data_IF_448133581733
#
_entry.id   IF_448133581733
#
_cell.length_a   1.000
_cell.length_b   1.000
_cell.length_c   1.000
_cell.angle_alpha   90.00
_cell.angle_beta   90.00
_cell.angle_gamma   90.00
#
_symmetry.space_group_name_H-M   'P 1'
#
loop_
_entity.id
_entity.type
_entity.pdbx_description
1 polymer ?
#
# COMPACT_ATOMS: atom_id res chain seq x y z
N UNK A 1 25.29 6.97 -25.33
CA UNK A 1 24.14 5.92 -25.71
C UNK A 1 23.44 5.89 -25.05
N UNK A 2 21.69 5.59 -25.12
CA UNK A 2 20.84 5.80 -23.92
C UNK A 2 20.77 4.57 -23.02
N UNK A 3 20.98 4.78 -21.79
CA UNK A 3 20.01 4.18 -20.46
C UNK A 3 19.19 4.86 -20.01
N UNK A 4 17.83 5.76 -20.72
CA UNK A 4 16.85 5.42 -19.85
C UNK A 4 16.33 4.49 -19.56
N UNK A 5 16.61 2.97 -18.88
CA UNK A 5 15.87 2.06 -17.91
C UNK A 5 14.51 2.39 -17.68
N UNK A 6 13.44 2.06 -18.36
CA UNK A 6 12.25 1.97 -17.65
C UNK A 6 11.81 1.49 -16.86
N UNK A 7 11.77 2.74 -15.87
CA UNK A 7 11.39 2.60 -14.67
C UNK A 7 9.24 1.76 -14.04
N UNK A 8 8.75 1.49 -15.38
CA UNK A 8 7.48 1.39 -15.71
C UNK A 8 7.45 -0.38 -15.50
N UNK A 9 8.85 -0.80 -15.31
CA UNK A 9 9.47 -2.29 -14.74
C UNK A 9 8.94 -2.84 -13.39
N UNK A 10 9.49 -2.08 -12.76
CA UNK A 10 9.31 -2.74 -11.36
C UNK A 10 7.66 -2.62 -11.06
N UNK A 11 7.19 -1.85 -11.38
CA UNK A 11 5.66 -1.95 -11.19
C UNK A 11 4.66 -3.25 -11.69
N UNK A 12 5.21 -3.54 -13.13
CA UNK A 12 4.91 -4.28 -14.28
C UNK A 12 5.12 -5.43 -13.78
N UNK A 13 6.44 -5.38 -13.06
CA UNK A 13 7.40 -6.56 -12.69
C UNK A 13 6.26 -7.61 -11.12
N UNK A 14 6.37 -7.07 -10.18
CA UNK A 14 5.17 -7.56 -9.34
C UNK A 14 3.80 -7.61 -9.39
N UNK A 15 2.89 -6.67 -10.30
CA UNK A 15 1.79 -7.26 -10.50
C UNK A 15 1.96 -8.33 -11.04
N UNK A 16 2.54 -8.58 -12.52
CA UNK A 16 2.24 -9.98 -13.46
C UNK A 16 3.54 -11.10 -13.34
N UNK A 17 4.45 -10.98 -12.00
CA UNK A 17 5.03 -11.98 -11.94
C UNK A 17 4.47 -12.97 -11.50
N UNK A 18 5.08 -13.79 -11.27
CA UNK A 18 5.09 -15.76 -10.89
C UNK A 18 4.79 -15.84 -9.47
N UNK A 19 5.51 -14.56 -9.11
CA UNK A 19 6.30 -14.33 -7.64
C UNK A 19 5.09 -13.80 -7.01
N UNK A 20 4.45 -12.62 -7.16
CA UNK A 20 3.35 -11.62 -6.64
C UNK A 20 2.15 -12.61 -7.16
N UNK A 21 1.67 -13.32 -7.63
CA UNK A 21 1.05 -13.74 -7.73
C UNK A 21 0.68 -15.53 -6.73
N UNK A 22 1.90 -15.91 -6.86
CA UNK A 22 1.92 -16.91 -5.52
C UNK A 22 1.65 -16.75 -4.21
N UNK A 23 2.11 -15.42 -4.12
CA UNK A 23 2.02 -14.79 -2.65
C UNK A 23 0.63 -14.11 -2.45
N UNK A 24 -0.06 -13.47 -3.62
CA UNK A 24 -1.55 -12.87 -3.51
C UNK A 24 -2.34 -14.57 -3.16
N UNK A 25 -1.83 -15.24 -3.47
CA UNK A 25 -2.66 -17.12 -3.33
C UNK A 25 -2.20 -17.41 -1.75
N UNK A 26 -1.31 -17.22 -1.78
CA UNK A 26 -1.26 -18.09 -0.30
C UNK A 26 -1.66 -16.84 1.01
N UNK A 27 -1.75 -15.47 0.84
CA UNK A 27 -2.05 -14.53 1.16
C UNK A 27 -3.80 -14.46 1.85
N UNK A 28 -4.07 -14.83 0.53
CA UNK A 28 -5.75 -15.39 0.24
C UNK A 28 -6.30 -16.21 0.77
N UNK A 29 -5.31 -17.26 0.88
CA UNK A 29 -5.63 -18.52 1.96
C UNK A 29 -5.15 -18.68 3.19
N UNK A 30 -4.56 -17.79 3.86
CA UNK A 30 -4.20 -17.14 5.20
C UNK A 30 -5.58 -16.58 5.90
N UNK A 31 -6.23 -15.91 5.40
CA UNK A 31 -7.03 -14.86 5.76
C UNK A 31 -8.32 -15.57 6.32
N UNK A 32 -8.63 -15.16 7.09
CA UNK A 32 -9.98 -15.55 8.31
C UNK A 32 -11.45 -15.49 7.52
N UNK A 33 -12.24 -16.65 7.59
CA UNK A 33 -13.34 -16.59 6.54
C UNK A 33 -14.55 -17.33 7.35
N UNK A 34 -15.61 -16.94 7.13
CA UNK A 34 -17.21 -16.73 7.58
C UNK A 34 -18.08 -17.68 6.59
N UNK A 35 -18.41 -18.48 6.42
CA UNK A 35 -19.24 -19.10 5.36
C UNK A 35 -18.42 -19.53 3.78
N UNK A 36 -17.09 -19.45 3.75
CA UNK A 36 -15.95 -19.38 2.31
C UNK A 36 -15.78 -18.12 2.13
N UNK A 37 -15.97 -17.14 2.62
CA UNK A 37 -16.21 -15.72 2.34
C UNK A 37 -14.97 -14.74 3.44
N UNK A 38 -14.22 -14.13 2.61
CA UNK A 38 -13.30 -13.20 3.57
C UNK A 38 -14.17 -12.43 4.17
N UNK A 39 -14.05 -12.21 5.63
CA UNK A 39 -14.58 -11.41 6.51
C UNK A 39 -13.67 -10.32 7.43
N UNK A 40 -12.38 -10.57 6.84
CA UNK A 40 -11.52 -9.50 7.45
C UNK A 40 -10.84 -8.68 6.25
N UNK A 41 -9.99 -7.49 6.83
CA UNK A 41 -9.40 -6.94 5.76
C UNK A 41 -7.72 -6.66 6.14
N UNK A 42 -7.57 -6.27 4.49
CA UNK A 42 -6.02 -6.50 4.36
C UNK A 42 -5.44 -4.80 4.69
N UNK A 43 -4.57 -5.17 5.80
CA UNK A 43 -3.57 -3.44 5.99
C UNK A 43 -2.56 -3.36 5.45
N UNK A 44 -1.74 -2.77 4.28
CA UNK A 44 -0.60 -2.68 4.02
C UNK A 44 0.44 -1.31 4.72
N UNK A 45 1.32 -1.78 5.20
CA UNK A 45 2.56 -0.92 5.90
C UNK A 45 4.03 -1.19 5.29
N UNK A 46 4.26 -0.08 4.55
CA UNK A 46 5.77 -0.10 3.77
C UNK A 46 6.56 0.97 4.26
N UNK A 47 7.36 0.57 4.13
CA UNK A 47 8.80 2.04 4.38
C UNK A 47 9.93 1.70 3.22
N UNK A 48 10.33 3.18 2.68
CA UNK A 48 11.19 3.40 1.83
C UNK A 48 11.15 2.58 0.04
N UNK A 49 11.40 1.64 -0.42
CA UNK A 49 11.73 0.85 -1.16
C UNK A 49 10.19 -0.02 -1.45
N UNK A 50 9.87 -0.13 0.03
CA UNK A 50 9.00 -0.96 0.80
C UNK A 50 7.59 -0.60 -0.18
N UNK A 51 6.95 0.90 -0.39
CA UNK A 51 6.55 0.84 -1.08
C UNK A 51 6.10 0.92 -2.58
N UNK A 52 7.05 0.95 -3.03
CA UNK A 52 7.20 0.55 -4.83
C UNK A 52 6.48 -1.09 -4.85
N UNK A 53 7.12 -1.84 -3.98
CA UNK A 53 6.95 -3.57 -3.59
C UNK A 53 5.36 -3.40 -3.26
N UNK A 54 4.81 -2.64 -2.16
CA UNK A 54 3.80 -2.86 -1.41
C UNK A 54 2.55 -2.96 -2.72
N UNK A 55 2.39 -1.62 -3.67
CA UNK A 55 1.93 -1.79 -5.02
C UNK A 55 1.43 -2.34 -5.78
N UNK A 56 2.75 -3.36 -5.84
CA UNK A 56 3.07 -4.49 -6.95
C UNK A 56 2.22 -5.80 -6.18
N UNK A 57 2.25 -5.55 -5.11
CA UNK A 57 1.52 -7.07 -4.08
C UNK A 57 -0.06 -6.90 -4.21
N UNK A 58 -0.42 -5.35 -3.75
CA UNK A 58 -1.94 -5.05 -4.03
C UNK A 58 -2.29 -5.48 -4.99
N UNK A 59 -1.96 -5.00 -6.43
CA UNK A 59 -2.60 -4.72 -7.69
C UNK A 59 -2.49 -6.39 -7.85
N UNK A 60 -1.18 -7.50 -7.62
CA UNK A 60 -1.70 -8.85 -7.74
C UNK A 60 -2.89 -9.56 -7.10
N UNK A 61 -2.78 -8.89 -5.16
CA UNK A 61 -3.77 -10.16 -4.83
C UNK A 61 -5.32 -9.21 -5.01
N UNK A 62 -5.79 -8.44 -5.31
CA UNK A 62 -6.79 -7.50 -6.49
C UNK A 62 -7.18 -8.64 -7.66
N UNK A 63 -6.15 -8.63 -8.63
CA UNK A 63 -6.17 -9.22 -9.72
C UNK A 63 -6.58 -10.57 -9.61
N UNK A 64 -5.77 -11.19 -8.44
CA UNK A 64 -6.36 -13.11 -8.22
C UNK A 64 -7.39 -13.03 -7.66
N UNK A 65 -7.62 -12.33 -7.15
CA UNK A 65 -9.00 -12.22 -6.12
C UNK A 65 -10.18 -12.45 -7.16
N UNK A 66 -10.14 -11.44 -8.12
CA UNK A 66 -10.82 -11.12 -9.08
C UNK A 66 -11.02 -12.18 -10.54
N UNK A 67 -9.62 -12.76 -10.78
CA UNK A 67 -9.43 -13.69 -11.66
C UNK A 67 -10.22 -15.14 -11.07
N UNK A 68 -10.13 -15.40 -9.93
CA UNK A 68 -10.15 -16.83 -9.28
C UNK A 68 -11.88 -16.44 -8.67
N UNK A 69 -12.49 -15.55 -8.52
CA UNK A 69 -13.73 -14.93 -8.01
C UNK A 69 -13.85 -15.28 -6.49
N UNK A 70 -12.66 -14.88 -6.31
CA UNK A 70 -13.04 -14.79 -4.57
C UNK A 70 -13.56 -13.74 -3.47
N UNK A 71 -14.64 -13.81 -3.48
CA UNK A 71 -15.23 -12.81 -2.41
C UNK A 71 -14.83 -12.09 -0.84
N UNK A 72 -15.40 -11.15 -0.90
CA UNK A 72 -14.90 -10.10 0.39
C UNK A 72 -13.20 -9.58 0.52
N UNK A 73 -13.01 -9.91 -0.34
CA UNK A 73 -10.69 -9.51 -0.23
C UNK A 73 -11.32 -7.59 -0.37
N UNK A 74 -10.67 -7.34 0.51
CA UNK A 74 -10.39 -5.88 0.98
C UNK A 74 -9.47 -5.23 1.23
N UNK A 75 -9.00 -4.30 0.84
CA UNK A 75 -7.76 -3.61 1.21
C UNK A 75 -7.96 -2.12 2.15
N UNK A 76 -8.15 -2.50 3.36
CA UNK A 76 -8.61 -1.21 4.06
C UNK A 76 -7.85 0.16 3.56
N UNK A 77 -6.46 0.02 3.91
CA UNK A 77 -5.53 1.03 3.23
C UNK A 77 -4.29 0.73 3.32
N UNK A 78 -3.32 1.61 2.55
CA UNK A 78 -2.21 1.07 2.28
C UNK A 78 -1.09 2.53 2.50
N UNK A 79 -0.50 2.54 4.07
CA UNK A 79 0.09 3.30 4.92
C UNK A 79 2.03 3.33 3.79
N UNK A 80 2.25 4.45 3.30
CA UNK A 80 3.92 4.48 3.03
C UNK A 80 4.20 5.15 3.71
N UNK A 81 5.51 4.87 4.67
CA UNK A 81 6.39 5.74 5.46
C UNK A 81 7.71 5.79 4.66
N UNK A 82 7.95 7.29 4.36
CA UNK A 82 9.12 7.66 3.45
C UNK A 82 8.65 7.01 1.95
N UNK A 83 8.20 7.09 1.29
CA UNK A 83 7.91 6.50 -0.23
C UNK A 83 9.43 7.02 -1.00
N UNK A 84 10.24 5.69 -1.30
CA UNK A 84 10.98 6.49 -2.17
C UNK A 84 10.99 6.65 -3.83
N UNK A 85 11.32 7.71 -4.27
CA UNK A 85 10.93 8.76 -5.17
C UNK A 85 9.31 8.66 -5.88
N UNK A 86 8.54 9.36 -4.85
CA UNK A 86 7.03 8.84 -4.68
C UNK A 86 6.57 9.75 -5.89
N UNK A 87 7.21 10.54 -6.76
CA UNK A 87 6.53 11.38 -8.04
C UNK A 87 6.81 9.78 -9.26
N UNK A 88 7.51 8.98 -9.05
CA UNK A 88 7.68 7.52 -9.94
C UNK A 88 6.37 6.53 -9.65
N UNK A 89 5.62 6.69 -8.44
CA UNK A 89 4.95 5.83 -7.45
C UNK A 89 3.47 6.33 -7.94
N UNK A 90 2.64 5.28 -7.82
CA UNK A 90 1.10 6.05 -8.02
C UNK A 90 0.36 4.81 -7.04
N UNK A 91 -1.12 5.74 -6.24
CA UNK A 91 -1.52 4.74 -5.28
C UNK A 91 -2.41 3.92 -6.41
N UNK A 92 -2.85 2.91 -6.05
CA UNK A 92 -3.55 1.72 -6.57
C UNK A 92 -5.08 2.26 -6.53
N UNK A 93 -5.55 2.29 -7.75
CA UNK A 93 -7.06 2.25 -7.70
C UNK A 93 -8.24 1.23 -8.12
N UNK A 94 -8.41 1.08 -7.19
CA UNK A 94 -9.34 -0.36 -7.58
C UNK A 94 -10.70 0.53 -7.09
N UNK A 95 -11.86 -0.48 -6.09
CA UNK A 95 -13.30 -0.97 -6.14
C UNK A 95 -13.24 -1.13 -4.82
N UNK A 96 -12.57 -1.99 -4.41
CA UNK A 96 -12.03 -2.58 -3.33
C UNK A 96 -10.40 -2.13 -2.33
N UNK A 97 -9.97 -0.58 -3.08
CA UNK A 97 -8.91 -0.64 -2.43
C UNK A 97 -9.42 1.00 -1.77
N UNK A 98 -8.48 1.08 -0.71
CA UNK A 98 -8.98 1.89 0.43
C UNK A 98 -7.64 3.26 0.19
N UNK A 99 -7.59 4.60 0.66
CA UNK A 99 -6.57 5.39 0.40
C UNK A 99 -4.66 4.70 0.85
N UNK A 100 -4.07 5.13 -0.36
CA UNK A 100 -3.05 5.14 0.42
C UNK A 100 -2.15 6.59 0.73
N UNK A 101 -2.01 6.34 2.39
CA UNK A 101 -1.13 7.12 2.80
C UNK A 101 -0.22 7.68 3.30
N UNK A 102 0.27 8.66 2.32
CA UNK A 102 1.99 8.61 2.20
C UNK A 102 2.60 10.00 3.63
N UNK A 103 3.29 8.81 4.64
CA UNK A 103 3.87 9.69 5.56
C UNK A 103 5.46 10.27 5.08
N UNK A 104 5.41 11.53 5.07
CA UNK A 104 7.07 12.19 4.84
C UNK A 104 7.57 13.48 5.30
N UNK A 105 8.65 12.80 5.89
CA UNK A 105 9.49 14.32 6.34
C UNK A 105 9.90 15.13 5.51
N UNK A 106 10.46 16.51 5.76
CA UNK A 106 10.75 17.27 4.66
C UNK A 106 12.14 17.32 4.82
N UNK A 107 12.67 16.74 6.14
CA UNK A 107 14.23 16.68 6.12
C UNK A 107 14.76 15.54 5.34
N UNK A 108 14.19 14.31 4.75
CA UNK A 108 14.46 13.17 4.45
C UNK A 108 15.09 13.28 3.03
N UNK A 109 16.50 13.08 2.84
CA UNK A 109 17.78 13.00 2.00
C UNK A 109 17.37 12.04 1.28
N UNK A 110 17.18 11.16 1.51
CA UNK A 110 16.91 9.59 0.97
C UNK A 110 15.83 9.80 0.08
N UNK A 111 14.26 9.69 0.44
CA UNK A 111 12.88 9.56 0.16
C UNK A 111 12.22 10.88 -0.60
N UNK A 112 12.94 11.90 0.34
CA UNK A 112 11.87 13.33 0.24
C UNK A 112 10.64 13.41 0.71
N UNK A 113 10.39 14.92 0.76
CA UNK A 113 8.65 15.06 1.08
C UNK A 113 7.56 15.11 -0.33
N UNK A 114 8.16 14.98 -1.65
CA UNK A 114 7.64 14.72 -2.67
C UNK A 114 5.92 13.97 -2.79
N UNK A 115 4.70 15.03 -3.04
CA UNK A 115 3.77 14.40 -3.13
C UNK A 115 3.38 13.40 -4.20
N UNK A 116 3.16 11.76 -3.67
CA UNK A 116 2.81 10.69 -4.89
C UNK A 116 1.39 11.29 -4.97
N UNK A 117 1.21 10.70 -6.52
CA UNK A 117 -0.28 11.09 -7.09
C UNK A 117 -1.32 10.27 -6.34
N UNK A 118 -2.19 10.77 -6.43
CA UNK A 118 -3.43 9.97 -5.87
C UNK A 118 -3.38 9.44 -4.43
N UNK A 119 -2.37 9.35 -3.36
CA UNK A 119 -2.03 9.69 -2.35
C UNK A 119 -2.43 10.68 -1.51
N UNK A 120 -3.10 9.89 -0.12
CA UNK A 120 -3.27 11.50 0.88
C UNK A 120 -1.69 11.72 1.44
N UNK A 121 -1.73 12.70 1.74
CA UNK A 121 0.01 12.86 2.01
C UNK A 121 -0.67 13.66 3.24
N UNK A 122 0.25 12.59 4.96
CA UNK A 122 -0.18 12.83 5.95
C UNK A 122 0.73 13.87 6.45
N UNK A 123 0.06 14.65 7.46
CA UNK A 123 0.48 15.45 8.62
C UNK A 123 2.10 14.88 9.75
N UNK A 124 3.02 15.14 9.34
CA UNK A 124 4.29 14.19 10.10
C UNK A 124 4.86 15.72 10.59
N UNK A 125 4.67 16.96 10.78
CA UNK A 125 5.64 17.96 10.96
C UNK A 125 5.31 17.35 13.21
N UNK A 126 4.78 16.79 13.82
CA UNK A 126 5.32 16.46 14.88
C UNK A 126 6.07 15.77 15.62
N UNK A 127 6.85 15.22 14.30
CA UNK A 127 7.85 14.01 14.37
C UNK A 127 9.51 14.92 14.38
N UNK A 128 9.92 15.02 16.02
CA UNK A 128 11.16 15.73 16.13
C UNK A 128 12.49 15.44 15.38
N UNK A 129 11.83 13.85 15.04
CA UNK A 129 13.09 13.55 13.94
C UNK A 129 12.70 13.36 12.87
N UNK A 130 12.84 14.36 11.53
CA UNK A 130 12.87 14.17 10.13
C UNK A 130 13.28 13.35 9.45
N UNK A 131 13.99 12.17 9.34
CA UNK A 131 14.81 11.43 9.03
C UNK A 131 14.36 10.23 8.26
N UNK A 132 14.90 9.64 7.63
CA UNK A 132 14.18 8.74 6.77
C UNK A 132 13.76 7.48 7.80
N UNK A 133 14.11 6.73 8.54
CA UNK A 133 14.51 5.89 9.43
C UNK A 133 12.36 5.45 9.55
N UNK A 134 12.50 4.17 9.65
CA UNK A 134 10.58 4.01 10.85
C UNK A 134 10.68 4.61 11.84
N UNK A 135 11.80 4.32 12.28
CA UNK A 135 11.75 4.91 13.87
C UNK A 135 11.54 6.23 13.89
N UNK A 136 11.87 7.16 12.78
CA UNK A 136 11.93 8.51 12.93
C UNK A 136 10.68 8.95 12.66
N UNK A 137 9.42 8.25 12.43
CA UNK A 137 7.94 8.43 12.35
C UNK A 137 7.83 8.53 14.17
N UNK A 138 6.86 9.20 14.73
CA UNK A 138 5.98 8.68 15.55
C UNK A 138 5.29 7.71 16.13
N UNK A 139 5.56 6.82 17.29
CA UNK A 139 4.49 5.80 17.15
C UNK A 139 3.02 6.11 16.68
N UNK A 140 3.02 7.47 17.33
CA UNK A 140 1.45 7.75 17.07
C UNK A 140 0.79 8.13 15.57
N UNK A 141 1.85 7.93 14.51
CA UNK A 141 1.37 8.03 13.40
C UNK A 141 0.96 6.55 12.82
N UNK A 142 2.03 5.38 13.61
CA UNK A 142 1.86 3.81 13.47
C UNK A 142 0.40 3.58 13.95
N UNK A 143 0.15 4.39 15.28
CA UNK A 143 -0.83 3.64 16.24
C UNK A 143 -1.81 4.26 16.11
N UNK A 144 -2.31 5.53 15.27
CA UNK A 144 -3.15 6.25 14.84
C UNK A 144 -3.97 5.84 13.21
N UNK A 145 -3.46 4.56 12.79
CA UNK A 145 -3.38 4.03 11.67
C UNK A 145 -4.62 3.92 11.31
N UNK A 146 -5.86 3.75 10.48
CA UNK A 146 -7.26 3.60 10.79
C UNK A 146 -7.52 2.25 11.56
N UNK A 147 -7.38 2.27 12.93
CA UNK A 147 -8.14 0.97 13.46
C UNK A 147 -9.71 0.63 13.01
N UNK A 148 -9.85 -0.78 12.60
CA UNK A 148 -11.07 -1.20 12.44
C UNK A 148 -11.65 -2.50 11.38
N UNK A 149 -12.14 -3.16 11.15
CA UNK A 149 -13.03 -4.12 10.29
C UNK A 149 -13.62 -3.37 9.52
N UNK A 150 -13.17 -3.33 8.42
CA UNK A 150 -13.49 -2.11 7.32
C UNK A 150 -14.63 -2.98 6.21
N UNK A 151 -15.45 -2.55 6.17
CA UNK A 151 -17.16 -2.65 5.27
C UNK A 151 -17.13 -1.91 4.33
N UNK A 152 -16.77 -2.61 3.12
CA UNK A 152 -17.83 -1.38 1.86
C UNK A 152 -19.16 -1.17 1.88
N UNK A 153 -19.39 0.31 2.02
CA UNK A 153 -20.99 0.17 1.86
C UNK A 153 -20.80 1.70 0.41
N UNK A 154 -21.34 1.19 -0.71
CA UNK A 154 -21.62 1.86 -2.23
C UNK A 154 -20.22 2.43 -2.38
N UNK A 155 -19.04 1.88 -2.43
CA UNK A 155 -17.77 2.06 -2.73
C UNK A 155 -16.93 2.57 -1.70
N UNK A 156 -17.81 3.28 -0.61
CA UNK A 156 -16.99 3.68 0.53
C UNK A 156 -16.58 2.90 1.65
N UNK A 157 -15.55 3.05 1.86
CA UNK A 157 -15.28 2.28 3.25
C UNK A 157 -15.90 2.84 4.82
N UNK A 158 -16.72 1.97 5.33
CA UNK A 158 -17.26 2.10 6.53
C UNK A 158 -16.42 1.29 7.52
N UNK A 159 -16.42 2.22 8.70
CA UNK A 159 -16.08 1.26 9.84
C UNK A 159 -17.26 0.62 10.96
#
# INVERSE_FOLDING_TARGET
MNSKKNNNRIWHYYSNSTEGRRYAEDILESLHKTNGEIDESLKIVSHSMGGAYAKGYVNAILDYAKGHNIAGVIVAFEADFAPFQPKKQKAVKDKNMGPTLQFSHSSDNVAGNDPMPGADQMDTSKDTDQGHAIVSFTTDDILNLPAGSYKIINGKIVR
#
